data_IF_046376558271
#
_entry.id   IF_046376558271
#
_cell.length_a   1.000
_cell.length_b   1.000
_cell.length_c   1.000
_cell.angle_alpha   90.00
_cell.angle_beta   90.00
_cell.angle_gamma   90.00
#
_symmetry.space_group_name_H-M   'P 1'
#
loop_
_entity.id
_entity.type
_entity.pdbx_description
1 polymer ?
#
# COMPACT_ATOMS: atom_id res chain seq x y z
N UNK A 1 24.83 -6.77 -20.62
CA UNK A 1 24.91 -7.75 -19.91
C UNK A 1 25.88 -7.35 -19.13
N UNK A 2 27.20 -6.93 -19.17
CA UNK A 2 27.84 -6.31 -18.16
C UNK A 2 27.82 -5.21 -17.07
N UNK A 3 27.27 -4.32 -16.78
CA UNK A 3 26.83 -3.56 -15.99
C UNK A 3 25.78 -4.03 -14.89
N UNK A 4 24.97 -4.52 -15.94
CA UNK A 4 23.39 -4.80 -14.94
C UNK A 4 24.08 -6.07 -13.97
N UNK A 5 24.69 -7.15 -14.46
CA UNK A 5 25.72 -7.65 -13.50
C UNK A 5 26.31 -7.64 -12.44
N UNK A 6 26.77 -6.58 -12.48
CA UNK A 6 28.04 -5.95 -11.96
C UNK A 6 29.54 -5.98 -12.23
N UNK A 7 29.38 -6.53 -13.33
CA UNK A 7 31.07 -6.63 -14.76
C UNK A 7 31.33 -5.26 -15.30
N UNK A 8 32.63 -5.10 -15.07
CA UNK A 8 33.35 -4.42 -16.11
C UNK A 8 33.23 -5.04 -17.60
N UNK A 9 33.57 -4.45 -18.86
CA UNK A 9 33.68 -5.09 -19.84
C UNK A 9 34.73 -5.53 -19.87
N UNK A 10 35.08 -6.91 -20.15
CA UNK A 10 36.29 -7.76 -19.83
C UNK A 10 36.79 -8.61 -18.65
N UNK A 11 36.03 -8.59 -17.82
CA UNK A 11 35.87 -9.14 -16.71
C UNK A 11 35.31 -10.78 -16.84
N UNK A 12 33.97 -10.75 -17.49
CA UNK A 12 33.60 -11.86 -18.18
C UNK A 12 33.40 -12.20 -19.46
N UNK A 13 33.04 -13.39 -20.50
CA UNK A 13 32.48 -13.26 -21.32
C UNK A 13 30.84 -13.73 -21.06
N UNK A 14 30.27 -13.14 -21.72
CA UNK A 14 28.77 -12.81 -21.85
C UNK A 14 28.44 -14.45 -22.86
N UNK A 15 27.30 -15.45 -21.31
CA UNK A 15 26.99 -16.45 -22.10
C UNK A 15 25.63 -16.64 -21.43
N UNK A 16 24.92 -17.56 -21.97
CA UNK A 16 23.61 -17.85 -21.82
C UNK A 16 23.58 -18.56 -19.89
N UNK A 17 24.92 -19.21 -19.82
CA UNK A 17 25.46 -19.99 -18.81
C UNK A 17 25.74 -18.54 -17.41
N UNK A 18 26.30 -18.02 -18.39
CA UNK A 18 26.47 -16.58 -17.29
C UNK A 18 24.65 -16.15 -16.68
N UNK A 19 24.34 -15.48 -17.46
CA UNK A 19 22.49 -15.19 -17.16
C UNK A 19 21.91 -16.19 -16.49
N UNK A 20 22.00 -17.45 -16.61
CA UNK A 20 21.11 -18.40 -15.81
C UNK A 20 21.69 -18.52 -14.35
N UNK A 21 23.04 -18.59 -14.06
CA UNK A 21 24.27 -18.74 -12.88
C UNK A 21 23.67 -17.12 -12.47
N UNK A 22 23.38 -15.90 -12.48
CA UNK A 22 23.22 -14.73 -11.81
C UNK A 22 20.99 -14.67 -11.92
N UNK A 23 20.52 -15.60 -12.52
CA UNK A 23 19.05 -15.68 -12.33
C UNK A 23 18.83 -15.95 -10.65
N UNK A 24 18.16 -15.67 -10.02
CA UNK A 24 17.62 -15.79 -8.94
C UNK A 24 17.24 -17.17 -8.70
N UNK A 25 17.71 -18.28 -7.36
CA UNK A 25 17.11 -19.50 -7.35
C UNK A 25 15.74 -19.67 -7.93
N UNK A 26 14.66 -19.26 -7.68
CA UNK A 26 13.46 -19.56 -7.57
C UNK A 26 13.22 -19.47 -9.19
N UNK A 27 13.29 -18.42 -9.70
CA UNK A 27 13.30 -18.15 -11.39
C UNK A 27 14.12 -19.10 -12.24
N UNK A 28 15.54 -19.67 -11.96
CA UNK A 28 16.52 -20.34 -12.91
C UNK A 28 15.70 -21.44 -13.83
N UNK A 29 15.09 -22.26 -13.06
CA UNK A 29 14.49 -23.28 -13.85
C UNK A 29 13.66 -22.75 -14.82
N UNK A 30 12.70 -22.25 -14.70
CA UNK A 30 11.29 -22.05 -15.83
C UNK A 30 12.50 -21.22 -16.98
N UNK A 31 13.24 -20.34 -16.49
CA UNK A 31 14.74 -19.36 -17.20
C UNK A 31 14.93 -20.37 -17.81
N UNK A 32 15.65 -21.18 -17.08
CA UNK A 32 16.31 -22.37 -17.95
C UNK A 32 15.86 -23.04 -19.22
N UNK A 33 14.96 -23.71 -18.90
CA UNK A 33 13.83 -24.16 -19.55
C UNK A 33 13.00 -23.40 -21.05
N UNK A 34 13.05 -22.12 -20.77
CA UNK A 34 12.39 -20.94 -21.65
C UNK A 34 14.27 -20.83 -22.95
N UNK A 35 15.32 -21.01 -22.19
CA UNK A 35 16.05 -20.71 -23.06
C UNK A 35 16.84 -21.97 -24.04
N UNK A 36 16.44 -22.83 -23.76
CA UNK A 36 16.67 -24.18 -24.28
C UNK A 36 16.32 -24.35 -25.76
N UNK A 37 14.90 -23.66 -25.58
CA UNK A 37 13.63 -23.47 -27.09
C UNK A 37 13.59 -22.47 -27.23
N UNK A 38 14.06 -21.29 -26.92
CA UNK A 38 13.54 -19.77 -27.64
C UNK A 38 12.56 -19.61 -28.06
N UNK A 39 11.38 -19.38 -28.03
CA UNK A 39 10.17 -18.52 -29.06
C UNK A 39 10.54 -17.90 -30.24
N UNK A 40 9.82 -17.76 -31.31
CA UNK A 40 10.88 -17.08 -32.32
C UNK A 40 10.74 -15.52 -31.94
N UNK A 41 9.64 -14.88 -30.46
CA UNK A 41 10.30 -13.58 -29.55
C UNK A 41 9.46 -14.57 -28.52
N UNK A 42 10.23 -13.76 -27.62
CA UNK A 42 10.57 -13.72 -26.04
C UNK A 42 10.19 -12.39 -25.45
N UNK A 43 9.20 -12.52 -24.41
CA UNK A 43 9.46 -11.42 -23.55
C UNK A 43 9.21 -11.93 -22.17
N UNK A 44 10.44 -12.05 -21.44
CA UNK A 44 10.23 -12.94 -19.59
C UNK A 44 11.06 -11.63 -18.78
N UNK A 45 10.31 -11.65 -17.43
CA UNK A 45 10.53 -11.17 -16.20
C UNK A 45 11.23 -12.01 -15.27
N UNK A 46 12.22 -11.86 -14.87
CA UNK A 46 13.19 -12.88 -14.04
C UNK A 46 13.88 -11.74 -12.89
N UNK A 47 13.99 -12.43 -11.59
CA UNK A 47 15.22 -11.68 -10.71
C UNK A 47 16.49 -12.34 -11.39
N UNK A 48 17.30 -11.77 -11.08
CA UNK A 48 18.64 -11.58 -10.87
C UNK A 48 19.42 -11.30 -9.61
N UNK A 49 20.19 -11.44 -9.66
CA UNK A 49 21.11 -11.41 -8.50
C UNK A 49 22.61 -10.85 -9.16
N UNK A 50 23.20 -10.06 -8.49
CA UNK A 50 24.07 -9.40 -9.67
C UNK A 50 25.22 -9.91 -8.76
N UNK A 51 26.64 -9.32 -9.30
CA UNK A 51 27.92 -9.93 -8.38
C UNK A 51 27.89 -8.70 -7.43
N UNK A 52 27.16 -8.68 -6.98
CA UNK A 52 27.37 -7.36 -5.73
C UNK A 52 26.32 -8.07 -4.75
N UNK A 53 25.41 -9.20 -5.10
CA UNK A 53 24.78 -9.87 -4.19
C UNK A 53 23.20 -9.35 -4.20
N UNK A 54 23.07 -8.15 -4.73
CA UNK A 54 22.14 -7.10 -5.29
C UNK A 54 21.12 -7.84 -5.64
N UNK A 55 19.65 -8.12 -5.36
CA UNK A 55 18.83 -8.58 -6.42
C UNK A 55 18.50 -7.36 -7.31
N UNK A 56 17.85 -7.66 -8.82
CA UNK A 56 17.24 -6.82 -9.59
C UNK A 56 16.49 -7.77 -10.19
N UNK A 57 15.25 -6.66 -10.25
CA UNK A 57 13.69 -7.28 -11.48
C UNK A 57 14.30 -7.09 -12.80
N UNK A 58 14.42 -8.16 -13.83
CA UNK A 58 15.15 -7.57 -14.97
C UNK A 58 14.31 -8.30 -16.20
N UNK A 59 14.00 -7.80 -17.05
CA UNK A 59 12.86 -8.31 -18.51
C UNK A 59 14.23 -8.25 -19.77
N UNK A 60 13.88 -10.02 -19.90
CA UNK A 60 14.84 -10.23 -21.11
C UNK A 60 13.66 -10.23 -22.50
N UNK A 61 14.18 -9.12 -23.43
CA UNK A 61 13.25 -9.32 -24.31
C UNK A 61 13.82 -9.29 -25.93
N UNK A 62 13.96 -10.14 -26.38
CA UNK A 62 14.52 -10.57 -27.99
C UNK A 62 13.82 -11.56 -29.21
N UNK A 63 13.92 -12.16 -30.30
CA UNK A 63 13.47 -12.61 -31.04
C UNK A 63 14.60 -13.48 -31.85
N UNK A 64 14.18 -14.38 -32.24
CA UNK A 64 15.11 -15.67 -32.40
C UNK A 64 15.22 -15.22 -34.36
N UNK A 65 16.34 -14.64 -34.92
CA UNK A 65 17.01 -14.65 -36.51
C UNK A 65 17.69 -15.71 -36.72
N UNK A 66 17.77 -15.66 -37.64
CA UNK A 66 18.80 -16.78 -38.05
C UNK A 66 19.32 -18.12 -37.24
N UNK A 67 18.56 -18.68 -36.09
CA UNK A 67 18.89 -19.71 -35.53
C UNK A 67 19.60 -19.16 -34.15
N UNK A 68 19.71 -17.73 -34.11
CA UNK A 68 20.17 -17.36 -33.18
C UNK A 68 19.21 -16.50 -32.09
N UNK A 69 19.10 -16.01 -30.82
CA UNK A 69 18.57 -15.01 -30.35
C UNK A 69 19.30 -13.65 -29.89
N UNK A 70 18.76 -12.37 -30.43
CA UNK A 70 18.85 -11.34 -30.49
C UNK A 70 18.30 -10.45 -29.39
N UNK A 71 18.20 -9.87 -28.40
CA UNK A 71 17.58 -9.01 -27.91
C UNK A 71 18.45 -8.33 -26.66
N UNK A 72 17.47 -7.77 -25.80
CA UNK A 72 17.97 -6.69 -24.50
C UNK A 72 17.93 -7.21 -23.54
N UNK A 73 18.53 -6.53 -22.14
CA UNK A 73 17.86 -7.29 -20.89
C UNK A 73 17.84 -5.99 -20.32
N UNK A 74 16.80 -5.63 -19.59
CA UNK A 74 16.49 -4.06 -18.98
C UNK A 74 16.24 -4.67 -18.03
N UNK A 75 17.10 -3.53 -16.76
CA UNK A 75 16.73 -3.48 -15.34
C UNK A 75 15.15 -2.96 -15.13
N UNK A 76 14.32 -3.06 -14.31
CA UNK A 76 13.26 -2.59 -14.25
C UNK A 76 13.30 -2.30 -12.73
N UNK A 77 14.19 -2.63 -11.83
CA UNK A 77 14.14 -2.49 -10.77
C UNK A 77 13.73 -1.60 -9.83
N UNK A 78 14.62 0.20 -10.52
CA UNK A 78 14.24 1.39 -10.70
C UNK A 78 12.63 1.60 -10.48
N UNK A 79 12.38 1.32 -11.58
CA UNK A 79 10.91 1.49 -12.02
C UNK A 79 9.56 1.15 -11.19
N UNK A 80 9.91 -0.21 -10.86
CA UNK A 80 9.23 -0.95 -10.15
C UNK A 80 8.78 -0.11 -8.76
N UNK A 81 10.20 0.09 -7.91
CA UNK A 81 10.44 0.39 -6.84
C UNK A 81 9.81 1.88 -6.58
N UNK A 82 9.93 2.83 -7.61
CA UNK A 82 9.54 3.99 -7.89
C UNK A 82 7.47 3.68 -7.93
N UNK A 83 6.96 3.08 -9.04
CA UNK A 83 5.32 2.74 -9.30
C UNK A 83 5.04 2.01 -7.67
N UNK A 84 6.17 1.04 -6.87
CA UNK A 84 5.81 0.37 -5.73
C UNK A 84 5.59 1.43 -4.31
N UNK A 85 6.41 2.14 -4.67
CA UNK A 85 6.27 3.67 -3.33
C UNK A 85 5.37 4.30 -3.64
N UNK A 86 5.17 4.82 -4.68
CA UNK A 86 3.63 5.64 -5.21
C UNK A 86 2.38 5.23 -4.72
N UNK A 87 2.30 3.93 -5.12
CA UNK A 87 0.80 2.83 -4.75
C UNK A 87 1.00 3.02 -3.17
N UNK A 88 2.23 2.71 -2.65
CA UNK A 88 1.70 2.38 -1.25
C UNK A 88 1.53 3.69 -0.46
N UNK A 89 2.46 4.58 -0.55
CA UNK A 89 2.35 6.43 -0.31
C UNK A 89 1.11 6.74 -0.15
N UNK A 90 0.03 6.79 -1.42
CA UNK A 90 -1.12 7.04 -1.98
C UNK A 90 -2.33 5.48 -0.94
N UNK A 91 -2.26 4.50 -0.97
CA UNK A 91 -2.68 3.22 0.35
C UNK A 91 -2.52 4.51 1.80
N UNK A 92 -1.43 4.35 1.82
CA UNK A 92 -1.14 5.15 3.03
C UNK A 92 -1.70 6.29 3.32
N UNK A 93 -1.74 7.54 2.41
CA UNK A 93 -2.45 8.41 2.39
C UNK A 93 -4.10 8.15 2.28
N UNK A 94 -4.24 7.14 2.08
CA UNK A 94 -5.85 7.06 1.52
C UNK A 94 -6.15 5.93 3.32
N UNK A 95 -5.34 5.61 3.93
CA UNK A 95 -5.81 4.91 4.91
C UNK A 95 -5.71 6.21 6.70
N UNK A 96 -4.82 7.11 5.94
CA UNK A 96 -4.54 7.77 7.13
C UNK A 96 -6.11 8.62 6.86
N UNK A 97 -6.52 9.41 5.40
CA UNK A 97 -7.73 9.67 5.22
C UNK A 97 -9.28 9.40 5.71
N UNK A 98 -8.86 8.22 5.78
CA UNK A 98 -9.85 7.09 6.19
C UNK A 98 -9.91 6.86 7.86
N UNK A 99 -8.90 7.33 8.67
CA UNK A 99 -8.50 7.67 10.21
C UNK A 99 -9.00 8.97 10.60
N UNK A 100 -9.14 10.00 9.69
CA UNK A 100 -9.55 11.08 9.63
C UNK A 100 -10.49 11.53 10.83
N UNK A 101 -11.61 11.06 10.13
CA UNK A 101 -12.94 11.39 10.78
C UNK A 101 -13.26 11.01 12.65
N UNK A 102 -12.85 9.65 12.85
CA UNK A 102 -12.79 9.06 14.66
C UNK A 102 -11.59 10.22 15.14
N UNK A 103 -10.60 10.23 14.77
CA UNK A 103 -9.53 11.73 15.27
C UNK A 103 -9.89 12.99 15.45
N UNK A 104 -10.60 13.45 14.18
CA UNK A 104 -11.56 14.68 14.53
C UNK A 104 -12.86 14.34 15.56
N UNK A 105 -13.44 13.08 15.73
CA UNK A 105 -14.11 13.09 16.42
C UNK A 105 -13.90 13.15 17.90
N UNK A 106 -12.85 12.37 17.96
CA UNK A 106 -12.11 12.60 19.19
C UNK A 106 -11.58 14.02 19.49
N UNK A 107 -11.25 15.00 19.07
CA UNK A 107 -10.77 16.09 19.16
C UNK A 107 -12.16 16.84 19.60
N UNK A 108 -12.72 16.86 19.09
CA UNK A 108 -14.08 17.67 19.07
C UNK A 108 -14.27 16.77 20.38
N UNK A 109 -14.74 15.84 21.05
CA UNK A 109 -14.97 15.21 22.14
C UNK A 109 -14.29 15.91 23.00
N UNK A 110 -12.79 15.76 22.89
CA UNK A 110 -11.93 16.29 23.97
C UNK A 110 -12.23 17.70 24.40
N UNK A 111 -12.30 18.58 23.34
CA UNK A 111 -12.02 19.75 23.33
C UNK A 111 -14.00 20.50 24.46
N UNK A 112 -14.89 19.57 23.98
CA UNK A 112 -16.06 19.76 24.82
C UNK A 112 -16.31 19.25 25.74
N UNK A 113 -15.80 17.68 26.48
CA UNK A 113 -15.10 17.24 27.25
C UNK A 113 -14.53 17.70 28.68
N UNK A 114 -13.53 18.70 28.26
CA UNK A 114 -12.27 19.16 28.61
C UNK A 114 -10.99 17.70 29.41
N UNK A 115 -11.05 16.95 28.12
CA UNK A 115 -10.75 15.95 29.17
C UNK A 115 -9.27 15.44 27.73
N UNK A 116 -8.33 14.73 28.20
CA UNK A 116 -7.61 14.13 26.98
C UNK A 116 -7.97 12.95 26.00
N UNK A 117 -6.94 13.07 24.82
CA UNK A 117 -7.45 12.16 23.59
C UNK A 117 -7.95 10.66 23.81
N UNK A 118 -7.31 10.18 24.99
CA UNK A 118 -7.43 9.40 25.33
C UNK A 118 -8.61 8.73 25.98
N UNK A 119 -8.96 9.61 26.64
CA UNK A 119 -9.90 9.75 27.67
C UNK A 119 -11.51 9.96 26.79
N UNK A 120 -11.33 11.14 25.92
CA UNK A 120 -12.41 11.33 24.64
C UNK A 120 -12.45 9.63 23.58
N UNK A 121 -11.85 9.34 23.29
CA UNK A 121 -12.19 8.13 22.75
C UNK A 121 -12.82 6.62 23.76
N UNK A 122 -12.51 7.11 24.62
CA UNK A 122 -12.71 5.89 25.60
C UNK A 122 -14.64 6.64 25.64
N UNK A 123 -15.26 7.81 25.97
CA UNK A 123 -16.06 8.13 25.54
C UNK A 123 -17.13 8.32 24.28
N UNK A 124 -16.00 8.76 23.34
CA UNK A 124 -16.58 7.95 21.86
C UNK A 124 -17.05 6.94 21.85
N UNK A 125 -16.05 5.34 22.04
CA UNK A 125 -16.55 4.20 22.69
C UNK A 125 -17.72 4.01 23.31
N UNK A 126 -17.62 4.38 24.62
CA UNK A 126 -18.80 4.36 25.24
C UNK A 126 -20.46 4.37 24.84
N UNK A 127 -20.57 6.03 23.90
CA UNK A 127 -21.55 6.45 23.35
C UNK A 127 -21.82 5.24 21.71
N UNK A 128 -20.61 4.75 21.52
CA UNK A 128 -20.84 3.91 20.32
C UNK A 128 -21.83 2.72 20.62
N UNK A 129 -21.19 2.11 21.70
CA UNK A 129 -22.17 0.82 22.24
C UNK A 129 -23.15 0.99 22.98
N UNK A 130 -23.42 2.46 23.88
CA UNK A 130 -24.50 2.65 24.04
C UNK A 130 -25.91 2.87 23.10
N UNK A 131 -25.53 3.33 21.88
CA UNK A 131 -26.10 3.90 20.71
C UNK A 131 -26.29 2.44 20.07
N UNK A 132 -25.50 1.67 20.06
CA UNK A 132 -25.50 0.44 18.96
C UNK A 132 -25.35 0.80 17.79
N UNK A 133 -24.03 1.45 17.25
CA UNK A 133 -23.65 1.93 16.04
C UNK A 133 -22.47 1.69 15.93
N UNK A 134 -21.71 1.47 15.11
CA UNK A 134 -20.30 1.48 14.33
C UNK A 134 -20.26 2.69 15.16
N UNK A 135 -18.58 2.76 15.85
CA UNK A 135 -17.77 3.74 15.82
C UNK A 135 -17.69 5.02 15.03
N UNK A 136 -17.34 4.57 13.68
CA UNK A 136 -17.12 5.33 12.67
C UNK A 136 -17.70 6.40 12.33
N UNK A 137 -19.27 5.61 12.31
CA UNK A 137 -20.66 6.33 11.93
C UNK A 137 -20.98 7.37 13.22
N UNK A 138 -20.99 7.05 14.35
CA UNK A 138 -20.64 8.09 15.22
C UNK A 138 -20.19 8.93 15.19
N UNK A 139 -19.03 8.67 14.76
CA UNK A 139 -18.01 9.81 14.54
C UNK A 139 -17.99 10.68 13.53
N UNK A 140 -18.76 10.53 12.14
CA UNK A 140 -19.00 11.25 11.51
C UNK A 140 -20.65 12.00 11.43
N UNK A 141 -21.06 11.58 12.31
CA UNK A 141 -22.08 12.23 12.34
C UNK A 141 -21.53 13.50 13.50
N UNK A 142 -20.55 13.11 14.40
CA UNK A 142 -20.23 14.23 15.09
C UNK A 142 -19.76 15.30 14.40
N UNK A 143 -18.72 15.33 13.55
CA UNK A 143 -18.22 15.76 12.43
C UNK A 143 -19.00 16.30 11.56
N UNK A 144 -20.07 16.11 10.90
CA UNK A 144 -20.79 16.72 10.27
C UNK A 144 -21.79 17.75 11.12
N UNK A 145 -22.29 17.40 12.55
CA UNK A 145 -22.40 18.20 13.21
C UNK A 145 -21.67 19.61 13.95
N UNK A 146 -20.84 19.63 13.51
CA UNK A 146 -19.90 20.69 14.03
C UNK A 146 -19.90 22.03 13.48
N UNK A 147 -20.09 22.36 12.01
CA UNK A 147 -20.30 23.53 12.20
C UNK A 147 -21.52 24.37 12.21
N UNK A 148 -22.67 23.83 12.50
CA UNK A 148 -23.55 24.02 13.14
C UNK A 148 -23.66 24.29 14.58
N UNK A 149 -22.85 23.92 15.55
CA UNK A 149 -22.86 23.97 16.95
C UNK A 149 -21.62 24.78 17.35
N UNK A 150 -21.11 25.12 15.79
CA UNK A 150 -20.08 26.25 16.18
C UNK A 150 -19.00 26.37 17.00
N UNK A 151 -18.37 27.14 17.74
CA UNK A 151 -17.20 27.05 18.71
C UNK A 151 -17.79 27.03 20.25
N UNK A 152 -19.15 26.66 20.47
CA UNK A 152 -19.62 26.79 21.79
C UNK A 152 -19.37 25.31 22.22
N UNK A 153 -18.64 25.05 23.09
CA UNK A 153 -18.47 23.50 23.67
C UNK A 153 -19.92 23.02 24.56
N UNK A 154 -20.68 23.82 24.68
CA UNK A 154 -21.95 23.55 25.72
C UNK A 154 -23.07 23.13 24.53
N UNK A 155 -23.13 23.54 23.67
CA UNK A 155 -23.76 22.88 22.16
C UNK A 155 -23.09 21.07 21.92
N UNK A 156 -21.93 21.26 21.70
CA UNK A 156 -21.73 19.85 21.75
C UNK A 156 -21.74 18.83 22.52
N UNK A 157 -21.44 19.33 23.74
CA UNK A 157 -21.97 18.30 24.88
C UNK A 157 -23.43 17.91 25.19
N UNK A 158 -24.32 18.82 24.18
CA UNK A 158 -25.60 18.76 24.16
C UNK A 158 -26.22 17.44 23.15
N UNK A 159 -25.48 18.00 22.03
CA UNK A 159 -25.30 16.83 21.19
C UNK A 159 -25.11 15.83 21.16
N UNK A 160 -23.67 15.13 22.15
CA UNK A 160 -23.34 14.13 22.38
C UNK A 160 -24.27 13.65 23.38
N UNK A 161 -24.90 14.18 24.28
CA UNK A 161 -25.66 13.70 25.12
C UNK A 161 -27.20 13.11 24.64
N UNK A 162 -27.49 14.04 23.48
CA UNK A 162 -28.43 13.42 22.97
C UNK A 162 -28.67 11.70 22.16
N UNK A 163 -27.18 11.68 21.70
CA UNK A 163 -26.46 10.66 20.74
C UNK A 163 -26.40 9.36 21.62
N UNK A 164 -26.20 9.64 22.92
CA UNK A 164 -26.30 8.62 23.98
C UNK A 164 -27.56 7.94 24.18
N UNK A 165 -28.88 9.07 23.85
CA UNK A 165 -30.20 8.52 24.45
C UNK A 165 -30.81 7.41 23.23
N UNK A 166 -31.01 6.34 23.40
CA UNK A 166 -31.53 5.44 22.62
C UNK A 166 -32.79 5.93 22.31
N UNK A 167 -32.99 5.29 20.82
CA UNK A 167 -33.89 5.99 19.68
C UNK A 167 -35.13 5.70 20.72
N UNK A 168 -35.95 6.14 21.86
CA UNK A 168 -37.19 5.98 21.85
C UNK A 168 -38.35 5.85 21.02
N UNK A 169 -37.91 5.27 20.01
CA UNK A 169 -39.17 5.56 19.08
C UNK A 169 -39.36 4.06 18.33
N UNK A 170 -40.46 2.67 18.92
CA UNK A 170 -40.95 2.06 18.38
C UNK A 170 -41.80 1.20 19.74
N UNK A 171 -42.47 2.49 20.58
CA UNK A 171 -43.54 1.68 21.22
C UNK A 171 -44.91 2.37 21.57
N UNK A 172 -45.31 2.45 20.15
CA UNK A 172 -47.03 2.56 20.24
C UNK A 172 -47.53 2.98 18.69
N UNK A 173 -47.72 1.51 18.14
CA UNK A 173 -49.50 1.25 17.73
C UNK A 173 -49.33 -0.51 17.05
#
# INVERSE_FOLDING_TARGET
>A
MYTIHGFTAGDVVPTTDLLLAHAHPGDRPELATLLADPPPALSVAYRMIDATDRERLCVLVGERRSGELHGYLVDLTDLVDRYGQAVATSAIAAAATSRSVIEQAVGAVAFSQQTDPPAAFALLRAASMDANIPIRALATAIVEALPELGADAERVRRFLAELRKPDRATADD
#
